data_IF_522131288431
#
_entry.id   IF_522131288431
#
_cell.length_a   1.000
_cell.length_b   1.000
_cell.length_c   1.000
_cell.angle_alpha   90.00
_cell.angle_beta   90.00
_cell.angle_gamma   90.00
#
_symmetry.space_group_name_H-M   'P 1'
#
loop_
_entity.id
_entity.type
_entity.pdbx_description
1 polymer ?
#
# COMPACT_ATOMS: atom_id res chain seq x y z
N UNK A 1 32.48 53.27 32.18
CA UNK A 1 31.26 51.98 32.18
C UNK A 1 30.88 52.04 30.88
N UNK A 2 31.56 51.26 29.97
CA UNK A 2 30.42 50.79 28.75
C UNK A 2 29.98 49.72 28.55
N UNK A 3 28.48 49.58 28.61
CA UNK A 3 27.27 48.87 29.26
C UNK A 3 28.04 47.62 27.40
N UNK A 4 28.12 46.44 27.63
CA UNK A 4 28.01 45.54 26.44
C UNK A 4 26.77 45.65 26.16
N UNK A 5 26.63 45.52 24.96
CA UNK A 5 25.88 45.13 24.09
C UNK A 5 25.45 43.56 23.95
N UNK A 6 24.01 43.36 24.50
CA UNK A 6 23.55 41.84 24.14
C UNK A 6 23.02 41.59 23.46
N UNK A 7 24.55 41.46 22.13
CA UNK A 7 24.24 40.92 20.69
C UNK A 7 24.48 39.46 21.13
N UNK A 8 23.53 38.38 21.19
CA UNK A 8 23.82 37.46 21.54
C UNK A 8 22.69 36.29 21.59
N UNK A 9 21.56 36.76 22.76
CA UNK A 9 20.47 35.81 22.80
C UNK A 9 19.61 36.06 21.64
N UNK A 10 19.36 34.61 21.28
CA UNK A 10 18.29 34.26 20.11
C UNK A 10 17.31 34.99 19.90
N UNK A 11 16.42 34.66 19.00
CA UNK A 11 15.49 34.80 19.11
C UNK A 11 14.05 35.22 20.22
N UNK A 12 13.53 36.26 20.67
CA UNK A 12 12.94 36.23 21.40
C UNK A 12 12.05 35.22 21.67
N UNK A 13 11.49 34.25 22.51
CA UNK A 13 9.95 33.53 22.59
C UNK A 13 9.29 33.92 22.10
N UNK A 14 8.42 33.15 21.55
CA UNK A 14 6.83 34.10 20.65
C UNK A 14 7.26 35.79 19.35
N UNK A 15 8.36 35.63 19.15
CA UNK A 15 8.81 36.65 18.23
C UNK A 15 8.34 35.80 16.65
N UNK A 16 7.72 36.71 16.11
CA UNK A 16 7.28 35.98 14.40
C UNK A 16 8.64 35.77 13.73
N UNK A 17 10.06 36.21 14.29
CA UNK A 17 11.33 35.68 13.75
C UNK A 17 11.50 34.09 14.58
N UNK A 18 11.09 33.95 16.09
CA UNK A 18 10.65 32.69 16.80
C UNK A 18 10.61 31.72 16.19
N UNK A 19 9.19 32.32 15.88
CA UNK A 19 8.46 31.24 14.87
C UNK A 19 8.95 30.46 13.39
N UNK A 20 9.15 31.96 12.44
CA UNK A 20 9.77 31.34 11.66
C UNK A 20 11.24 30.20 11.52
N UNK A 21 12.14 30.45 12.15
CA UNK A 21 12.97 29.60 12.68
C UNK A 21 12.51 28.28 13.27
N UNK A 22 11.48 28.27 14.10
CA UNK A 22 10.49 26.87 14.92
C UNK A 22 10.21 26.04 13.63
N UNK A 23 9.24 26.52 12.75
CA UNK A 23 8.97 26.04 11.84
C UNK A 23 9.66 25.78 10.37
N UNK A 24 11.11 26.44 10.67
CA UNK A 24 12.52 25.72 9.21
C UNK A 24 12.86 24.74 10.29
N UNK A 25 13.23 24.79 11.54
CA UNK A 25 13.49 23.50 11.99
C UNK A 25 12.34 22.00 12.18
N UNK A 26 11.13 22.63 12.49
CA UNK A 26 10.15 21.19 11.76
C UNK A 26 10.04 21.18 10.24
N UNK A 27 10.03 21.86 9.46
CA UNK A 27 10.39 21.66 8.03
C UNK A 27 11.51 21.14 7.58
N UNK A 28 12.55 21.27 8.41
CA UNK A 28 14.21 20.12 8.40
C UNK A 28 13.80 19.28 8.75
N UNK A 29 13.16 18.89 9.93
CA UNK A 29 13.36 17.35 10.73
C UNK A 29 12.27 16.63 10.20
N UNK A 30 11.24 17.12 9.65
CA UNK A 30 9.73 17.09 8.54
C UNK A 30 10.81 16.10 7.52
N UNK A 31 11.50 17.05 6.82
CA UNK A 31 12.15 16.74 5.41
C UNK A 31 13.64 15.65 5.81
N UNK A 32 13.93 14.89 7.04
CA UNK A 32 14.81 14.30 7.70
C UNK A 32 13.92 13.12 8.08
N UNK A 33 13.18 13.30 8.21
CA UNK A 33 11.71 11.88 8.59
C UNK A 33 12.19 10.35 8.02
N UNK A 34 12.00 9.55 8.50
CA UNK A 34 12.22 8.12 6.97
C UNK A 34 10.34 8.27 6.45
N UNK A 35 10.51 8.01 5.13
CA UNK A 35 9.28 7.45 4.38
C UNK A 35 8.03 6.55 5.62
N UNK A 36 6.87 7.26 6.01
CA UNK A 36 5.59 6.57 6.94
C UNK A 36 6.01 5.12 6.24
N UNK A 37 6.16 4.05 6.89
CA UNK A 37 5.68 2.80 7.01
C UNK A 37 4.77 2.22 7.32
N UNK A 38 3.33 2.47 7.12
CA UNK A 38 2.30 2.41 7.46
C UNK A 38 1.77 1.07 7.58
N UNK A 39 2.53 0.23 7.26
CA UNK A 39 2.02 -1.22 7.32
C UNK A 39 2.98 -2.57 8.70
N UNK A 40 3.97 -1.55 9.04
CA UNK A 40 5.12 -1.82 9.86
C UNK A 40 4.81 -2.68 10.91
N UNK A 41 5.23 -3.89 10.87
CA UNK A 41 4.67 -5.05 11.88
C UNK A 41 3.70 -5.96 11.46
N UNK A 42 3.22 -5.89 10.25
CA UNK A 42 2.37 -7.25 9.98
C UNK A 42 2.65 -7.90 8.95
N UNK A 43 2.68 -9.05 9.08
CA UNK A 43 3.57 -10.33 8.23
C UNK A 43 3.18 -9.44 6.88
N UNK A 44 2.43 -9.64 6.06
CA UNK A 44 1.62 -8.97 4.82
C UNK A 44 2.20 -7.81 4.31
N UNK A 45 3.12 -7.02 5.44
CA UNK A 45 3.56 -5.96 5.06
C UNK A 45 4.00 -5.20 3.92
N UNK A 46 4.78 -6.77 3.26
CA UNK A 46 5.09 -5.94 1.14
C UNK A 46 4.49 -6.42 0.68
N UNK A 47 3.31 -7.36 0.80
CA UNK A 47 2.45 -7.84 -0.01
C UNK A 47 1.23 -6.50 0.37
N UNK A 48 1.21 -5.87 1.56
CA UNK A 48 0.39 -4.52 1.12
C UNK A 48 0.72 -3.66 0.60
N UNK A 49 1.96 -3.56 0.97
CA UNK A 49 2.97 -2.07 -0.22
C UNK A 49 3.10 -2.40 -1.61
N UNK A 50 2.80 -3.87 -1.73
CA UNK A 50 2.47 -4.15 -3.53
C UNK A 50 1.48 -3.78 -3.93
N UNK A 51 0.48 -4.34 -3.49
CA UNK A 51 -1.00 -4.16 -3.52
C UNK A 51 -1.23 -2.46 -3.88
N UNK A 52 -0.85 -1.88 -3.22
CA UNK A 52 -1.24 -0.11 -2.81
C UNK A 52 -0.24 0.24 -3.83
N UNK A 53 0.91 0.00 -4.09
CA UNK A 53 1.63 0.72 -4.89
C UNK A 53 2.04 0.50 -6.75
N UNK A 54 1.90 -0.80 -7.02
CA UNK A 54 1.64 -0.72 -8.36
C UNK A 54 1.03 -2.39 -8.88
N UNK A 55 0.27 -3.18 -8.39
CA UNK A 55 -0.26 -4.10 -9.04
C UNK A 55 -1.88 -3.35 -8.98
N UNK A 56 -1.91 -3.95 -10.02
CA UNK A 56 -3.17 -3.31 -10.95
C UNK A 56 -4.61 -3.85 -10.49
N UNK A 57 -5.11 -5.58 -10.36
CA UNK A 57 -5.81 -5.98 -10.33
C UNK A 57 -5.84 -7.32 -9.22
N UNK A 58 -6.31 -6.99 -8.49
CA UNK A 58 -6.17 -8.30 -7.23
C UNK A 58 -6.34 -8.26 -5.99
N UNK A 59 -7.53 -9.30 -5.38
CA UNK A 59 -7.85 -9.02 -4.50
C UNK A 59 -7.32 -10.67 -3.21
N UNK A 60 -7.50 -10.02 -1.69
CA UNK A 60 -7.34 -10.91 -0.69
C UNK A 60 -8.03 -11.09 0.74
N UNK A 61 -8.25 -11.96 0.89
CA UNK A 61 -8.95 -12.47 1.88
C UNK A 61 -8.41 -12.08 3.77
N UNK A 62 -8.99 -11.20 4.31
CA UNK A 62 -8.32 -10.80 5.16
C UNK A 62 -8.63 -11.67 6.87
N UNK A 63 -7.69 -12.30 7.23
CA UNK A 63 -7.74 -13.06 8.46
C UNK A 63 -8.09 -11.76 9.70
N UNK A 64 -9.38 -11.20 9.85
CA UNK A 64 -9.98 -10.22 10.98
C UNK A 64 -9.90 -10.99 12.19
N UNK A 65 -9.26 -10.19 13.39
CA UNK A 65 -9.49 -10.27 14.65
C UNK A 65 -10.45 -10.78 15.30
N UNK A 66 -11.17 -9.95 14.82
CA UNK A 66 -12.95 -10.22 15.61
C UNK A 66 -13.96 -10.61 14.13
N UNK A 67 -13.80 -11.91 13.86
CA UNK A 67 -14.84 -12.58 13.58
C UNK A 67 -16.74 -13.28 14.09
N UNK A 68 -17.32 -13.20 13.25
CA UNK A 68 -18.48 -14.04 13.79
C UNK A 68 -19.84 -14.07 12.35
N UNK A 69 -20.83 -14.37 12.96
CA UNK A 69 -21.89 -14.66 11.90
C UNK A 69 -22.92 -13.23 11.93
N UNK A 70 -22.42 -11.85 12.70
CA UNK A 70 -22.94 -10.84 12.85
C UNK A 70 -21.92 -9.65 12.19
N UNK A 71 -21.02 -9.81 11.43
CA UNK A 71 -19.98 -9.60 10.91
C UNK A 71 -19.74 -9.72 9.43
N UNK A 72 -19.58 -8.88 8.24
CA UNK A 72 -19.01 -9.21 6.99
C UNK A 72 -17.99 -9.94 7.17
N UNK A 73 -17.58 -11.07 6.23
CA UNK A 73 -16.01 -11.39 5.62
C UNK A 73 -15.61 -10.51 5.12
N UNK A 74 -14.46 -9.94 5.32
CA UNK A 74 -13.72 -8.59 4.37
C UNK A 74 -12.53 -9.27 3.52
N UNK A 75 -12.77 -8.71 2.21
CA UNK A 75 -11.77 -8.74 1.24
C UNK A 75 -10.89 -7.79 1.23
N UNK A 76 -9.21 -7.61 0.83
CA UNK A 76 -8.62 -6.48 0.24
C UNK A 76 -8.80 -6.78 -0.87
N UNK A 77 -9.11 -5.53 -1.82
CA UNK A 77 -8.73 -4.79 -3.42
C UNK A 77 -7.89 -4.20 -3.87
N UNK A 78 -7.07 -4.27 -4.72
CA UNK A 78 -6.65 -3.40 -5.34
C UNK A 78 -6.83 -2.07 -5.78
N UNK A 79 -8.29 -2.21 -5.98
CA UNK A 79 -8.88 -0.72 -6.24
C UNK A 79 -10.27 -1.10 -6.72
N UNK A 80 -11.05 -0.79 -5.79
CA UNK A 80 -12.55 -0.69 -6.16
C UNK A 80 -13.01 0.61 -7.67
N UNK A 81 -14.36 0.36 -8.25
CA UNK A 81 -14.97 0.94 -8.77
C UNK A 81 -15.22 2.44 -8.43
N UNK A 82 -14.33 3.65 -8.99
CA UNK A 82 -14.44 4.83 -8.66
C UNK A 82 -13.22 5.18 -7.54
N UNK A 83 -12.71 4.08 -7.41
CA UNK A 83 -11.70 4.41 -6.26
C UNK A 83 -11.71 4.22 -5.02
N UNK A 84 -13.07 4.25 -4.79
CA UNK A 84 -13.77 4.35 -3.51
C UNK A 84 -12.72 3.59 -1.95
N UNK A 85 -12.93 3.63 -0.76
CA UNK A 85 -12.43 3.31 0.07
C UNK A 85 -13.11 1.69 0.51
N UNK A 86 -14.19 1.49 0.21
CA UNK A 86 -14.73 0.28 0.78
C UNK A 86 -16.12 0.19 -0.05
N UNK A 87 -16.18 -0.69 -0.38
CA UNK A 87 -18.36 -1.04 -0.58
C UNK A 87 -18.65 -3.02 0.00
N UNK A 88 -19.52 -2.83 0.32
CA UNK A 88 -20.44 -3.78 0.87
C UNK A 88 -21.40 -4.51 -0.20
N UNK A 89 -21.23 -5.86 -0.73
CA UNK A 89 -22.15 -6.69 -1.95
C UNK A 89 -22.69 -7.39 -1.11
N UNK A 90 -24.00 -8.38 -1.58
CA UNK A 90 -24.81 -9.23 -1.74
C UNK A 90 -23.61 -10.28 -2.82
N UNK A 91 -23.38 -11.75 -1.71
CA UNK A 91 -23.02 -12.36 -2.28
C UNK A 91 -23.42 -13.97 -1.72
N UNK A 92 -23.44 -14.81 -2.67
CA UNK A 92 -23.71 -16.61 -2.19
C UNK A 92 -22.67 -17.15 -1.14
N UNK A 93 -23.48 -16.73 0.03
CA UNK A 93 -23.04 -17.12 1.75
C UNK A 93 -23.31 -15.64 2.43
N UNK A 94 -23.36 -14.65 2.09
CA UNK A 94 -23.89 -13.31 2.85
C UNK A 94 -23.19 -12.59 1.89
N UNK A 95 -23.29 -11.11 3.10
CA UNK A 95 -22.55 -9.77 2.60
C UNK A 95 -21.28 -10.05 2.99
N UNK A 96 -20.52 -9.65 1.58
CA UNK A 96 -19.13 -9.73 1.48
C UNK A 96 -18.21 -8.20 1.70
N UNK A 97 -17.61 -7.70 2.43
CA UNK A 97 -17.17 -6.34 2.75
C UNK A 97 -15.79 -6.20 1.52
N UNK A 98 -15.17 -5.42 0.71
CA UNK A 98 -14.47 -5.31 -0.03
C UNK A 98 -13.56 -3.83 -0.03
N UNK A 99 -12.53 -4.04 0.60
CA UNK A 99 -11.85 -2.60 1.16
C UNK A 99 -10.74 -2.33 0.14
N UNK A 100 -10.31 -0.91 -0.48
CA UNK A 100 -9.57 -0.92 -1.61
C UNK A 100 -8.02 -0.51 -1.06
N UNK A 101 -6.95 -0.80 -1.68
CA UNK A 101 -5.56 -0.23 -1.19
C UNK A 101 -5.28 1.06 -1.97
N UNK A 102 -5.65 1.02 -3.30
CA UNK A 102 -5.45 2.44 -3.65
C UNK A 102 -6.81 2.83 -3.49
N UNK A 103 -7.60 4.60 -3.55
CA UNK A 103 -8.17 4.82 -3.53
C UNK A 103 -7.98 6.92 -4.36
N UNK A 104 -8.90 7.50 -4.37
CA UNK A 104 -8.87 8.57 -4.57
C UNK A 104 -9.83 9.59 -3.84
N UNK A 105 -9.78 10.27 -3.27
CA UNK A 105 -8.38 10.86 -2.99
C UNK A 105 -7.71 10.37 -1.92
N UNK A 106 -6.29 9.95 -2.04
CA UNK A 106 -5.24 9.13 -0.91
C UNK A 106 -5.61 9.54 0.44
N UNK A 107 -5.82 8.58 0.71
CA UNK A 107 -5.69 8.88 2.87
C UNK A 107 -5.05 9.70 3.04
N UNK A 108 -5.08 10.65 4.11
CA UNK A 108 -3.79 11.18 4.98
C UNK A 108 -2.71 10.42 5.42
N UNK A 109 -3.33 9.57 6.19
CA UNK A 109 -2.70 8.42 7.16
C UNK A 109 -3.46 6.79 6.56
N UNK A 110 -2.69 6.51 5.81
CA UNK A 110 -2.78 5.18 4.91
C UNK A 110 -3.59 3.71 6.06
N UNK A 111 -2.68 4.13 7.25
CA UNK A 111 -2.71 2.91 8.03
C UNK A 111 -4.55 3.15 9.06
N UNK A 112 -4.35 4.74 9.26
CA UNK A 112 -5.77 4.53 9.83
C UNK A 112 -7.00 4.69 8.92
N UNK A 113 -6.78 4.76 7.51
CA UNK A 113 -7.76 5.08 6.45
C UNK A 113 -7.96 3.57 6.21
N UNK A 114 -6.81 3.03 5.94
CA UNK A 114 -7.13 1.43 6.02
C UNK A 114 -8.15 0.77 7.19
N UNK A 115 -7.79 1.28 8.27
CA UNK A 115 -8.63 0.84 9.33
C UNK A 115 -9.81 1.16 9.38
N UNK A 116 -10.40 2.46 9.34
CA UNK A 116 -11.45 2.54 8.89
C UNK A 116 -12.58 2.02 7.97
N UNK A 117 -11.96 1.99 6.59
CA UNK A 117 -12.09 1.57 5.34
C UNK A 117 -12.48 -0.11 6.23
N UNK A 118 -12.21 -0.73 6.88
CA UNK A 118 -12.42 -2.41 7.07
C UNK A 118 -13.42 -2.47 8.10
N UNK A 119 -12.83 -1.13 9.44
CA UNK A 119 -14.07 -2.10 10.59
C UNK A 119 -15.69 -1.36 9.87
N UNK A 120 -15.45 0.00 9.13
CA UNK A 120 -16.77 0.29 8.50
C UNK A 120 -17.46 -1.22 7.33
N UNK A 121 -16.63 -1.66 6.97
CA UNK A 121 -17.26 -2.95 5.82
C UNK A 121 -17.30 -3.83 6.46
N UNK A 122 -17.02 -4.33 8.08
CA UNK A 122 -17.21 -5.40 9.24
C UNK A 122 -18.66 -5.43 9.30
N UNK A 123 -19.29 -4.32 9.51
CA UNK A 123 -20.52 -3.64 10.25
C UNK A 123 -21.77 -3.21 9.08
N UNK A 124 -20.93 -2.86 8.02
CA UNK A 124 -22.05 -2.33 6.43
C UNK A 124 -22.85 -2.76 6.05
N UNK A 125 -24.26 -2.58 6.14
CA UNK A 125 -25.18 -3.56 5.17
C UNK A 125 -24.87 -3.14 3.85
N UNK A 126 -25.06 -5.05 2.43
CA UNK A 126 -25.00 -4.59 1.46
C UNK A 126 -25.68 -3.03 0.97
N UNK A 127 -24.88 -2.39 -0.49
CA UNK A 127 -25.14 -1.18 -0.82
C UNK A 127 -25.22 -0.04 -0.34
N UNK A 128 -24.81 0.11 0.61
CA UNK A 128 -24.33 0.85 2.04
C UNK A 128 -23.39 1.88 0.82
N UNK A 129 -23.76 3.41 1.14
CA UNK A 129 -22.34 4.27 0.49
C UNK A 129 -21.53 4.68 1.84
N UNK A 130 -20.17 3.81 1.26
CA UNK A 130 -18.90 4.41 2.00
C UNK A 130 -18.77 6.26 2.90
N UNK A 131 -19.24 5.51 4.34
CA UNK A 131 -19.37 7.03 4.83
C UNK A 131 -18.09 6.63 6.31
N UNK A 132 -17.13 7.60 5.90
CA UNK A 132 -16.27 7.59 6.96
C UNK A 132 -16.68 8.08 8.53
N UNK A 133 -16.22 7.41 9.56
CA UNK A 133 -17.43 7.77 10.84
C UNK A 133 -15.89 7.54 11.82
N UNK A 134 -14.60 7.46 11.65
CA UNK A 134 -13.53 7.26 12.71
C UNK A 134 -13.82 5.46 13.24
N UNK A 135 -12.24 5.50 13.21
CA UNK A 135 -12.35 4.35 14.20
C UNK A 135 -11.24 4.34 14.89
N UNK A 136 -11.18 3.95 16.57
CA UNK A 136 -10.15 4.19 17.03
C UNK A 136 -9.22 2.81 17.25
N UNK A 137 -9.79 1.98 16.34
CA UNK A 137 -8.82 0.62 16.38
C UNK A 137 -7.70 1.05 15.28
N UNK A 138 -6.95 -0.22 15.59
CA UNK A 138 -5.61 0.02 14.80
C UNK A 138 -5.59 -1.20 13.41
N UNK A 139 -4.93 -0.74 12.44
CA UNK A 139 -4.56 -2.29 11.68
C UNK A 139 -4.66 -3.46 12.74
N UNK A 140 -3.64 -3.11 13.54
CA UNK A 140 -3.14 -4.81 14.08
C UNK A 140 -3.81 -5.34 14.78
N UNK A 141 -5.40 -4.34 15.45
CA UNK A 141 -6.36 -4.65 15.93
C UNK A 141 -7.48 -5.17 15.34
N UNK A 142 -7.48 -5.25 13.77
CA UNK A 142 -8.58 -5.63 13.01
C UNK A 142 -8.14 -6.77 12.36
N UNK A 143 -6.99 -6.95 11.33
CA UNK A 143 -6.11 -7.72 10.96
C UNK A 143 -5.12 -8.67 11.61
N UNK A 144 -5.50 -10.00 12.23
CA UNK A 144 -4.31 -10.91 12.37
C UNK A 144 -2.58 -10.51 12.05
N UNK A 145 -1.80 -10.29 13.00
CA UNK A 145 -0.60 -9.16 12.62
C UNK A 145 0.33 -10.32 11.91
N UNK A 146 0.13 -12.04 12.15
CA UNK A 146 1.01 -12.52 11.60
C UNK A 146 0.63 -13.39 10.77
N UNK A 147 -0.58 -13.18 9.76
CA UNK A 147 -0.96 -13.59 8.69
C UNK A 147 -0.46 -13.38 7.78
N UNK A 148 -0.35 -13.93 6.56
CA UNK A 148 0.10 -13.96 5.31
C UNK A 148 -1.22 -13.63 4.66
N UNK A 149 -1.23 -12.69 3.55
CA UNK A 149 -2.47 -12.74 2.18
C UNK A 149 -2.31 -13.93 1.38
N UNK A 150 -2.92 -14.47 1.19
CA UNK A 150 -3.59 -15.69 -0.40
C UNK A 150 -4.12 -14.58 -1.21
N UNK A 151 -2.95 -14.24 -1.66
CA UNK A 151 -3.52 -13.16 -3.31
C UNK A 151 -3.90 -13.80 -4.74
N UNK A 152 -5.15 -13.60 -4.85
CA UNK A 152 -5.39 -13.76 -6.25
C UNK A 152 -5.84 -12.69 -6.97
N UNK A 153 -4.93 -12.60 -8.30
CA UNK A 153 -4.75 -11.47 -9.52
C UNK A 153 -5.47 -12.02 -10.72
N UNK A 154 -5.84 -10.90 -10.63
CA UNK A 154 -7.04 -10.93 -11.93
C UNK A 154 -6.28 -10.38 -13.13
N UNK A 155 -7.11 -10.75 -14.16
CA UNK A 155 -6.86 -10.11 -15.38
C UNK A 155 -6.93 -9.37 -15.75
N UNK A 156 -8.29 -8.95 -15.47
CA UNK A 156 -9.52 -7.66 -15.52
C UNK A 156 -9.89 -7.58 -14.03
N UNK A 157 -10.83 -6.69 -14.69
CA UNK A 157 -11.75 -6.17 -13.18
C UNK A 157 -13.53 -6.44 -13.26
N UNK A 158 -13.10 -7.76 -14.25
CA UNK A 158 -14.60 -8.29 -13.80
C UNK A 158 -15.43 -8.71 -12.63
N UNK A 159 -14.01 -9.22 -11.34
CA UNK A 159 -14.55 -9.25 -10.60
C UNK A 159 -15.12 -8.24 -9.08
N UNK A 160 -15.30 -7.14 -9.86
CA UNK A 160 -15.79 -6.52 -8.98
C UNK A 160 -17.33 -6.60 -9.35
N UNK A 161 -17.81 -7.34 -9.84
CA UNK A 161 -19.40 -7.94 -10.14
C UNK A 161 -19.33 -9.01 -9.97
N UNK A 162 -20.76 -9.45 -9.06
CA UNK A 162 -20.82 -11.03 -8.07
C UNK A 162 -20.97 -11.59 -9.49
N UNK A 163 -20.71 -12.92 -9.40
CA UNK A 163 -20.64 -14.07 -10.36
C UNK A 163 -22.04 -13.77 -10.71
N UNK A 164 -22.23 -13.91 -12.62
CA UNK A 164 -23.87 -14.28 -12.82
C UNK A 164 -24.63 -12.21 -13.05
N UNK A 165 -23.65 -11.50 -12.43
CA UNK A 165 -24.37 -9.73 -12.63
C UNK A 165 -23.95 -9.47 -13.90
N UNK A 166 -25.07 -9.08 -14.59
CA UNK A 166 -24.79 -8.03 -16.47
C UNK A 166 -23.88 -6.84 -15.39
N UNK A 167 -22.81 -6.86 -16.43
CA UNK A 167 -22.39 -5.30 -16.07
C UNK A 167 -22.64 -4.29 -16.84
N UNK A 168 -23.47 -3.31 -16.04
CA UNK A 168 -24.52 -1.72 -16.70
C UNK A 168 -24.43 -1.46 -17.71
N UNK A 169 -24.71 -1.32 -19.00
CA UNK A 169 -24.32 -0.81 -20.14
C UNK A 169 -23.55 0.97 -20.11
N UNK A 170 -23.88 1.66 -18.78
CA UNK A 170 -23.46 2.83 -18.65
C UNK A 170 -22.08 2.73 -18.24
N UNK A 171 -21.16 1.63 -17.31
CA UNK A 171 -19.87 1.68 -16.38
C UNK A 171 -19.34 0.89 -17.80
N UNK A 172 -20.14 -0.06 -18.93
CA UNK A 172 -19.02 -1.32 -19.62
C UNK A 172 -17.64 -0.41 -20.23
N UNK A 173 -18.03 0.70 -20.31
CA UNK A 173 -16.92 1.61 -21.32
C UNK A 173 -15.59 2.25 -20.41
N UNK A 174 -16.27 2.02 -18.97
CA UNK A 174 -15.52 2.24 -18.08
C UNK A 174 -14.93 1.17 -17.67
N UNK A 175 -15.41 0.29 -17.72
CA UNK A 175 -14.29 -1.12 -17.51
C UNK A 175 -13.83 -1.99 -18.55
N UNK A 176 -13.85 -1.59 -19.62
CA UNK A 176 -12.96 -1.61 -20.73
C UNK A 176 -11.77 -0.68 -20.57
N UNK A 177 -11.91 0.59 -20.22
CA UNK A 177 -10.78 1.44 -20.51
C UNK A 177 -10.00 0.87 -19.13
N UNK A 178 -10.34 0.71 -18.16
CA UNK A 178 -9.54 -0.17 -17.00
C UNK A 178 -9.10 -1.46 -17.14
N UNK A 179 -9.59 -2.14 -17.79
CA UNK A 179 -9.22 -3.50 -18.45
C UNK A 179 -8.22 -3.11 -19.31
N UNK A 180 -8.18 -2.55 -20.18
CA UNK A 180 -6.60 -1.98 -21.15
C UNK A 180 -6.06 -1.33 -20.43
N UNK A 181 -5.81 -0.99 -19.16
CA UNK A 181 -4.35 -0.62 -18.65
C UNK A 181 -3.94 -1.80 -17.80
N UNK A 182 -4.64 -2.71 -17.86
CA UNK A 182 -4.30 -3.73 -17.08
C UNK A 182 -2.82 -4.51 -17.57
N UNK A 183 -1.67 -4.74 -16.59
CA UNK A 183 -0.24 -5.57 -17.68
C UNK A 183 -0.76 -7.17 -16.74
N UNK A 184 -0.48 -8.22 -17.57
CA UNK A 184 -0.30 -9.81 -17.27
C UNK A 184 0.63 -9.39 -16.08
N UNK A 185 0.44 -9.60 -14.90
CA UNK A 185 0.66 -9.72 -13.58
C UNK A 185 0.77 -10.90 -12.64
N UNK A 186 1.73 -11.46 -12.51
CA UNK A 186 2.00 -12.55 -11.08
C UNK A 186 2.96 -12.12 -10.02
N UNK A 187 2.45 -12.62 -8.51
CA UNK A 187 2.74 -12.75 -7.38
C UNK A 187 3.68 -13.91 -7.50
N UNK A 188 5.09 -13.89 -7.29
CA UNK A 188 6.07 -14.76 -7.08
C UNK A 188 6.10 -15.43 -5.22
N UNK A 189 6.33 -16.45 -5.34
CA UNK A 189 6.91 -16.98 -3.74
C UNK A 189 8.15 -17.12 -3.83
N UNK A 190 9.30 -16.53 -3.19
CA UNK A 190 10.65 -16.14 -3.20
C UNK A 190 10.71 -17.82 -2.26
N UNK A 191 11.76 -18.54 -2.49
CA UNK A 191 12.89 -19.45 -1.36
C UNK A 191 12.77 -19.26 -0.39
N UNK A 192 12.96 -18.35 0.03
CA UNK A 192 13.62 -17.31 1.47
C UNK A 192 13.06 -17.06 2.24
N UNK A 193 11.48 -17.10 1.69
CA UNK A 193 9.82 -16.80 2.10
C UNK A 193 10.40 -14.75 2.61
N UNK A 194 11.10 -14.10 1.79
CA UNK A 194 11.40 -12.89 2.40
C UNK A 194 11.26 -11.81 1.59
N UNK A 195 10.01 -11.11 1.87
CA UNK A 195 9.66 -9.87 0.74
C UNK A 195 8.61 -10.43 -0.42
N UNK A 196 8.16 -9.57 -1.17
CA UNK A 196 6.96 -9.67 -2.24
C UNK A 196 7.39 -9.58 -3.74
N UNK A 197 8.14 -10.68 -4.43
CA UNK A 197 8.55 -10.06 -5.44
C UNK A 197 7.12 -10.39 -6.62
N UNK A 198 6.84 -9.27 -7.82
CA UNK A 198 5.95 -9.31 -8.78
C UNK A 198 6.20 -8.88 -9.68
N UNK A 199 6.06 -9.95 -10.46
CA UNK A 199 6.52 -10.33 -11.85
C UNK A 199 5.16 -9.67 -12.77
N UNK A 200 5.92 -8.71 -13.79
CA UNK A 200 4.28 -7.96 -14.84
C UNK A 200 4.84 -7.99 -16.23
N UNK A 201 4.44 -8.23 -16.95
CA UNK A 201 4.73 -8.27 -18.83
C UNK A 201 4.79 -7.11 -19.13
N UNK A 202 5.40 -6.06 -19.80
CA UNK A 202 5.23 -4.36 -20.23
C UNK A 202 4.89 -5.10 -21.45
N UNK A 203 5.54 -6.51 -22.13
CA UNK A 203 5.25 -6.66 -23.98
C UNK A 203 7.23 -6.68 -24.51
N UNK A 204 7.73 -5.70 -23.89
CA UNK A 204 8.98 -5.30 -24.59
C UNK A 204 9.89 -6.15 -23.90
N UNK A 205 9.76 -6.56 -22.16
CA UNK A 205 10.33 -7.05 -21.29
C UNK A 205 10.07 -7.41 -20.28
N UNK A 206 9.73 -8.33 -19.44
CA UNK A 206 9.08 -8.62 -18.65
C UNK A 206 10.09 -7.63 -16.91
N UNK A 207 9.28 -6.76 -15.91
CA UNK A 207 9.77 -6.32 -15.01
C UNK A 207 9.24 -7.48 -13.43
N UNK A 208 10.46 -7.65 -13.06
CA UNK A 208 10.95 -8.14 -11.59
C UNK A 208 10.37 -6.84 -10.57
N UNK A 209 9.61 -6.22 -9.49
CA UNK A 209 9.88 -5.46 -8.64
C UNK A 209 9.06 -6.33 -7.33
N UNK A 210 10.48 -6.35 -6.35
CA UNK A 210 10.95 -7.16 -4.89
C UNK A 210 10.30 -6.17 -4.22
N UNK A 211 9.00 -6.15 -3.55
CA UNK A 211 9.05 -5.12 -2.00
C UNK A 211 10.58 -5.97 -0.73
N UNK A 212 10.73 -5.34 -0.57
CA UNK A 212 11.85 -5.70 0.79
C UNK A 212 11.56 -5.17 1.95
N UNK A 213 11.74 -5.97 3.01
CA UNK A 213 11.15 -5.37 4.36
C UNK A 213 12.61 -4.78 5.33
N UNK A 214 13.73 -5.24 4.88
CA UNK A 214 15.19 -4.98 5.32
C UNK A 214 15.11 -3.81 5.61
N UNK A 215 15.86 -2.88 6.42
CA UNK A 215 16.38 -1.87 6.54
C UNK A 215 17.11 -1.50 5.11
N UNK A 216 16.72 0.14 4.51
CA UNK A 216 17.21 0.50 3.33
C UNK A 216 18.72 0.66 3.01
N UNK A 217 19.60 1.11 4.11
CA UNK A 217 20.90 1.34 4.39
C UNK A 217 21.74 -0.18 4.20
N UNK A 218 21.04 -1.20 5.15
CA UNK A 218 21.66 -2.63 4.90
C UNK A 218 21.19 -2.99 3.42
N UNK A 219 20.00 -3.27 3.23
CA UNK A 219 19.68 -3.67 1.61
C UNK A 219 20.58 -3.10 0.61
N UNK A 220 20.52 -1.60 0.81
CA UNK A 220 21.38 -1.16 -0.24
C UNK A 220 23.14 -1.18 -0.42
N UNK A 221 23.78 -1.56 0.55
CA UNK A 221 24.71 -1.89 0.70
C UNK A 221 25.24 -3.00 0.46
N UNK A 222 23.82 -4.21 0.47
CA UNK A 222 24.04 -5.39 0.03
C UNK A 222 24.03 -5.73 -1.39
N UNK A 223 22.94 -5.28 -2.12
CA UNK A 223 23.09 -4.42 -3.33
C UNK A 223 24.13 -4.30 -4.14
N UNK A 224 24.80 -3.22 -3.48
CA UNK A 224 26.35 -2.88 -3.78
C UNK A 224 27.29 -3.48 -3.66
N UNK A 225 27.20 -4.81 -3.24
CA UNK A 225 28.50 -5.79 -2.92
C UNK A 225 28.04 -7.00 -3.84
N UNK A 226 26.66 -7.02 -3.89
CA UNK A 226 26.11 -8.05 -5.21
C UNK A 226 26.60 -7.47 -6.58
N UNK A 227 26.36 -6.30 -6.63
CA UNK A 227 26.84 -5.81 -8.23
C UNK A 227 28.48 -5.24 -8.44
N UNK A 228 29.30 -4.74 -7.22
CA UNK A 228 30.05 -5.03 -7.46
C UNK A 228 31.16 -6.31 -7.48
N UNK A 229 30.50 -7.75 -7.44
CA UNK A 229 30.63 -8.79 -7.47
C UNK A 229 29.92 -9.70 -8.66
N UNK A 230 29.49 -8.59 -9.43
CA UNK A 230 28.97 -9.22 -10.65
C UNK A 230 27.46 -10.65 -10.52
N UNK A 231 26.78 -10.46 -9.24
CA UNK A 231 26.30 -11.57 -8.69
C UNK A 231 24.92 -10.62 -8.41
N UNK A 232 24.55 -9.28 -8.82
CA UNK A 232 23.20 -8.83 -8.79
C UNK A 232 22.41 -8.94 -10.01
N UNK A 233 21.76 -10.44 -10.23
CA UNK A 233 21.13 -10.85 -10.91
C UNK A 233 20.03 -12.07 -10.53
N UNK A 234 19.18 -12.38 -11.22
CA UNK A 234 18.44 -13.05 -10.90
C UNK A 234 18.36 -14.60 -11.78
N UNK A 235 19.18 -14.59 -12.62
CA UNK A 235 19.53 -15.73 -13.39
C UNK A 235 19.97 -15.19 -14.86
N UNK A 236 20.70 -15.97 -16.16
CA UNK A 236 20.69 -15.44 -17.19
C UNK A 236 19.68 -14.82 -18.09
N UNK A 237 20.42 -13.71 -18.73
CA UNK A 237 19.18 -12.79 -19.43
C UNK A 237 19.01 -11.65 -18.60
N UNK A 238 18.72 -11.67 -17.14
CA UNK A 238 17.94 -10.63 -16.07
C UNK A 238 19.28 -9.56 -15.82
N UNK A 239 18.61 -8.28 -15.48
CA UNK A 239 19.60 -7.27 -15.48
C UNK A 239 18.69 -6.52 -14.50
N UNK A 240 19.49 -6.02 -13.37
CA UNK A 240 19.25 -4.55 -12.05
C UNK A 240 19.22 -3.61 -13.06
N UNK A 241 17.64 -3.22 -12.77
CA UNK A 241 17.12 -2.06 -13.93
C UNK A 241 17.56 -0.41 -12.55
N UNK A 242 17.06 -0.84 -11.51
CA UNK A 242 17.48 0.11 -10.74
C UNK A 242 16.38 -0.33 -9.00
N UNK A 243 16.27 0.89 -8.48
CA UNK A 243 14.96 0.59 -7.28
C UNK A 243 14.44 1.94 -6.49
N UNK A 244 13.29 2.32 -6.14
CA UNK A 244 12.68 2.62 -5.23
C UNK A 244 11.81 3.01 -4.40
N UNK A 245 11.59 3.88 -3.81
CA UNK A 245 11.07 3.58 -2.69
C UNK A 245 9.31 3.81 -2.51
N UNK A 246 9.01 3.36 -1.41
CA UNK A 246 7.28 3.27 -1.49
C UNK A 246 7.42 3.56 -0.11
N UNK A 247 6.01 3.74 0.73
CA UNK A 247 5.56 3.66 2.04
C UNK A 247 6.56 2.76 3.09
N UNK A 248 7.85 3.24 2.70
CA UNK A 248 9.25 3.20 4.46
C UNK A 248 9.93 1.84 3.62
N UNK A 249 9.65 1.26 1.92
CA UNK A 249 10.34 0.04 2.08
C UNK A 249 11.48 0.28 0.89
N UNK A 250 12.26 -0.34 0.35
CA UNK A 250 12.66 -0.50 -1.46
C UNK A 250 12.35 -1.30 -1.93
N UNK A 251 11.96 -1.00 -2.99
CA UNK A 251 11.76 -1.78 -4.54
C UNK A 251 13.00 -2.11 -5.43
N UNK A 252 13.90 -3.01 -5.46
CA UNK A 252 14.64 -3.51 -6.73
C UNK A 252 13.89 -3.88 -8.04
N UNK A 253 14.74 -3.18 -8.57
CA UNK A 253 13.60 -3.68 -9.68
C UNK A 253 14.96 -4.96 -10.85
N UNK A 254 14.54 -5.58 -11.82
CA UNK A 254 15.25 -6.46 -12.45
C UNK A 254 14.59 -6.52 -13.83
N UNK A 255 15.04 -6.30 -14.94
CA UNK A 255 14.36 -6.55 -16.38
C UNK A 255 14.91 -7.90 -16.28
N UNK A 256 13.77 -8.75 -17.21
CA UNK A 256 13.88 -10.36 -17.72
C UNK A 256 13.68 -10.60 -19.01
#
# INVERSE_FOLDING_TARGET
MGKKSKRGSGPRPGSNRAERVAARKERQAAAMAPPPRPFAGLAAECDLVALRSFVASATARLDLVESGTDRNDVSLATILPGAVPALVRDVDGGPEGLVAMQTDPDPEDLAAGLAEAIDWATRSAPGADYAPAGTDKTLAELIAPDSALDIVVHDDFSWWFPPGTDVPAEIADMLQRANDSIMPTARLTPKSGVGAPWWVDSGERAHLRWVRPEAEDDLMNALARLHAAGHLTLGEGSRFAGSFRTHGLLVPVFDL
#
